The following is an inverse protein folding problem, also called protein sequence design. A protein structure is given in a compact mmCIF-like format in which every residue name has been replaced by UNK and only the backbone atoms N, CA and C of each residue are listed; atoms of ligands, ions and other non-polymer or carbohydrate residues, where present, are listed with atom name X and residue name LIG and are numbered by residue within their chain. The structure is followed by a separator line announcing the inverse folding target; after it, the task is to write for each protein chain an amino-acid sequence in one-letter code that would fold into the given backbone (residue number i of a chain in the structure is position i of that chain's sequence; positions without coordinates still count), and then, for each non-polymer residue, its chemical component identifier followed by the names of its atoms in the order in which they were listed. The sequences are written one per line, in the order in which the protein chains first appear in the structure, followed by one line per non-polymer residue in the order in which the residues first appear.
data_IF_062796604501
#
_entry.id   IF_062796604501
#
_cell.length_a   1.000
_cell.length_b   1.000
_cell.length_c   1.000
_cell.angle_alpha   90.00
_cell.angle_beta   90.00
_cell.angle_gamma   90.00
#
_symmetry.space_group_name_H-M   'P 1'
#
loop_
_entity.id
_entity.type
_entity.pdbx_description
1 polymer ?
#
# COMPACT_ATOMS: atom_id res chain seq x y z
N UNK A 1 -19.27 -31.93 39.76
CA UNK A 1 -18.40 -32.18 39.49
C UNK A 1 -18.31 -32.88 38.31
N UNK A 2 -18.66 -34.27 38.64
CA UNK A 2 -18.14 -34.88 37.55
C UNK A 2 -18.19 -34.60 35.91
N UNK A 3 -19.63 -34.45 35.85
CA UNK A 3 -19.96 -33.75 34.27
C UNK A 3 -19.45 -32.32 34.27
N UNK A 4 -18.83 -31.74 35.12
CA UNK A 4 -17.82 -30.41 34.27
C UNK A 4 -17.07 -30.81 34.21
N UNK A 5 -16.01 -31.73 34.66
CA UNK A 5 -14.92 -32.38 34.36
C UNK A 5 -15.02 -33.12 32.77
N UNK A 6 -15.51 -33.80 32.63
CA UNK A 6 -15.85 -34.27 31.35
C UNK A 6 -16.13 -33.19 30.59
N UNK A 7 -16.92 -32.20 30.61
CA UNK A 7 -17.14 -30.90 29.83
C UNK A 7 -15.86 -29.93 29.50
N UNK A 8 -14.79 -30.19 30.41
CA UNK A 8 -14.04 -29.45 30.39
C UNK A 8 -12.66 -30.28 29.68
N UNK A 9 -12.72 -31.95 29.66
CA UNK A 9 -12.18 -32.61 29.05
C UNK A 9 -12.23 -32.35 27.55
N UNK A 10 -13.42 -32.42 27.27
CA UNK A 10 -13.95 -32.53 26.14
C UNK A 10 -13.65 -31.46 24.93
N UNK A 11 -13.68 -30.12 26.00
CA UNK A 11 -13.54 -28.55 25.04
C UNK A 11 -11.68 -28.59 25.00
N UNK A 12 -11.50 -29.06 26.00
CA UNK A 12 -9.81 -28.75 25.70
C UNK A 12 -9.16 -29.54 24.94
N UNK A 13 -10.04 -30.74 24.83
CA UNK A 13 -9.40 -31.81 23.72
C UNK A 13 -9.59 -30.99 22.29
N UNK A 14 -10.78 -30.26 22.29
CA UNK A 14 -11.58 -29.73 20.83
C UNK A 14 -10.45 -28.82 20.63
N UNK A 15 -10.21 -27.74 21.14
CA UNK A 15 -9.37 -26.39 21.62
C UNK A 15 -7.72 -26.94 21.01
N UNK A 16 -7.68 -28.20 21.27
CA UNK A 16 -5.84 -28.99 21.00
C UNK A 16 -5.84 -29.19 19.61
N UNK A 17 -6.95 -30.25 19.43
CA UNK A 17 -7.15 -30.19 17.36
C UNK A 17 -7.79 -29.50 16.40
N UNK A 18 -8.24 -28.09 17.28
CA UNK A 18 -8.61 -26.25 16.37
C UNK A 18 -7.28 -26.13 16.61
N UNK A 19 -6.77 -25.78 17.33
CA UNK A 19 -5.20 -25.44 17.29
C UNK A 19 -4.44 -25.88 16.26
N UNK A 20 -4.10 -27.19 16.68
CA UNK A 20 -3.30 -27.60 15.83
C UNK A 20 -3.62 -27.80 14.07
N UNK A 21 -4.86 -28.12 13.75
CA UNK A 21 -5.47 -28.05 12.75
C UNK A 21 -4.94 -26.58 11.70
N UNK A 22 -5.38 -25.21 12.36
CA UNK A 22 -4.71 -23.70 12.40
C UNK A 22 -3.47 -23.91 11.78
N UNK A 23 -2.40 -24.46 12.80
CA UNK A 23 -1.31 -24.54 12.27
C UNK A 23 -0.73 -25.14 11.29
N UNK A 24 -1.04 -26.27 11.34
CA UNK A 24 -0.89 -27.32 10.05
C UNK A 24 -1.32 -26.44 8.97
N UNK A 25 -2.69 -25.48 8.73
CA UNK A 25 -3.13 -24.32 7.52
C UNK A 25 -2.17 -23.62 7.02
N UNK A 26 -1.48 -22.80 8.28
CA UNK A 26 -0.41 -21.63 8.01
C UNK A 26 0.68 -22.22 7.54
N UNK A 27 1.18 -23.43 8.05
CA UNK A 27 2.59 -24.24 7.90
C UNK A 27 2.58 -24.40 6.41
N UNK A 28 1.20 -24.83 5.53
CA UNK A 28 1.23 -25.19 4.79
C UNK A 28 0.93 -24.37 3.72
N UNK A 29 0.34 -23.42 3.98
CA UNK A 29 0.43 -21.81 3.07
C UNK A 29 2.25 -21.70 2.93
N UNK A 30 2.77 -21.13 3.59
CA UNK A 30 3.99 -21.22 4.30
C UNK A 30 5.04 -22.05 2.76
N UNK A 31 4.80 -23.39 3.40
CA UNK A 31 5.17 -23.97 2.36
C UNK A 31 5.29 -23.49 0.71
N UNK A 32 4.02 -23.60 0.58
CA UNK A 32 3.25 -22.95 -0.92
C UNK A 32 3.74 -21.84 -1.36
N UNK A 33 4.33 -20.78 -0.54
CA UNK A 33 4.91 -19.78 -0.77
C UNK A 33 6.42 -19.31 -0.75
N UNK A 34 7.10 -19.74 0.39
CA UNK A 34 8.66 -20.03 0.59
C UNK A 34 9.11 -21.61 0.04
N UNK A 35 9.63 -21.41 -1.21
CA UNK A 35 10.58 -22.31 -1.90
C UNK A 35 11.58 -23.29 -1.17
N UNK A 36 11.78 -22.69 0.33
CA UNK A 36 12.87 -23.11 1.08
C UNK A 36 11.87 -24.27 1.97
N UNK A 37 12.49 -25.51 1.71
CA UNK A 37 11.85 -26.26 2.41
C UNK A 37 12.57 -26.80 4.05
N UNK A 38 13.94 -26.25 3.94
CA UNK A 38 14.29 -26.54 5.54
C UNK A 38 13.83 -25.72 6.86
N UNK A 39 13.19 -24.50 6.28
CA UNK A 39 12.46 -23.48 7.44
C UNK A 39 10.90 -24.44 7.56
N UNK A 40 10.35 -24.42 6.86
CA UNK A 40 9.20 -25.45 7.23
C UNK A 40 9.92 -26.61 8.15
N UNK A 41 10.18 -27.48 7.46
CA UNK A 41 10.71 -28.39 8.20
C UNK A 41 10.93 -28.42 10.10
N UNK A 42 12.13 -27.82 9.91
CA UNK A 42 12.33 -27.20 11.66
C UNK A 42 11.34 -26.25 12.19
N UNK A 43 10.10 -25.85 11.64
CA UNK A 43 9.14 -24.90 12.25
C UNK A 43 7.71 -26.14 12.71
N UNK A 44 8.13 -27.54 12.08
CA UNK A 44 7.28 -28.43 12.45
C UNK A 44 7.59 -29.20 13.41
N UNK A 45 9.02 -29.34 13.29
CA UNK A 45 9.51 -30.19 14.28
C UNK A 45 9.62 -29.52 16.04
N UNK A 46 9.62 -27.94 15.61
CA UNK A 46 9.74 -27.41 17.16
C UNK A 46 8.44 -27.45 17.45
N UNK A 47 7.36 -27.70 16.80
CA UNK A 47 5.53 -27.35 17.10
C UNK A 47 5.75 -28.60 17.87
N UNK A 48 5.93 -30.17 17.26
CA UNK A 48 6.09 -31.45 17.76
C UNK A 48 6.36 -31.82 19.16
N UNK A 49 7.74 -30.71 19.29
CA UNK A 49 8.38 -30.91 20.21
C UNK A 49 7.69 -30.19 21.41
N UNK A 50 7.08 -29.11 21.00
CA UNK A 50 6.00 -28.19 21.86
C UNK A 50 5.27 -28.77 22.39
N UNK A 51 4.34 -29.54 21.32
CA UNK A 51 3.13 -30.25 21.84
C UNK A 51 3.74 -31.60 22.94
N UNK A 52 4.68 -32.26 21.97
CA UNK A 52 4.92 -33.00 23.24
C UNK A 52 5.69 -33.15 24.72
N UNK A 53 6.15 -31.97 25.16
CA UNK A 53 5.89 -31.21 26.29
C UNK A 53 5.21 -30.92 27.00
N UNK A 54 4.12 -30.40 26.61
CA UNK A 54 3.04 -30.08 26.76
C UNK A 54 2.18 -31.48 27.27
N UNK A 55 2.18 -32.32 26.64
CA UNK A 55 1.96 -33.70 26.50
C UNK A 55 2.42 -34.43 27.78
N UNK A 56 3.53 -34.23 28.10
CA UNK A 56 4.68 -34.58 28.97
C UNK A 56 4.23 -33.90 30.03
N UNK A 57 4.23 -32.82 30.33
CA UNK A 57 4.08 -31.91 31.24
C UNK A 57 2.98 -32.51 32.30
N UNK A 58 1.56 -32.29 31.53
CA UNK A 58 0.36 -32.78 31.82
C UNK A 58 0.25 -34.31 32.68
N UNK A 59 1.34 -35.32 32.01
CA UNK A 59 1.34 -36.99 32.54
C UNK A 59 1.90 -36.91 33.41
N UNK A 60 3.12 -36.08 33.60
CA UNK A 60 4.37 -36.39 34.78
C UNK A 60 3.74 -35.80 35.92
N UNK A 61 2.71 -34.65 36.47
CA UNK A 61 1.83 -34.25 37.27
C UNK A 61 1.11 -35.53 38.04
N UNK A 62 0.70 -36.00 37.50
CA UNK A 62 0.04 -37.09 38.29
C UNK A 62 0.66 -38.09 39.27
N UNK A 63 1.75 -38.38 39.45
CA UNK A 63 2.46 -39.57 40.11
C UNK A 63 2.94 -38.95 41.31
N UNK A 64 2.63 -38.22 41.86
CA UNK A 64 3.45 -37.66 43.49
C UNK A 64 2.13 -37.34 44.80
N UNK A 65 1.21 -37.65 44.18
CA UNK A 65 -0.02 -38.07 45.77
C UNK A 65 0.00 -39.49 46.28
N UNK A 66 1.33 -40.15 46.94
CA UNK A 66 1.28 -40.84 48.25
C UNK A 66 1.70 -39.98 49.43
N UNK A 67 0.54 -40.16 49.87
CA UNK A 67 0.18 -39.76 51.42
C UNK A 67 1.46 -40.23 52.63
N UNK A 68 2.06 -39.47 52.70
CA UNK A 68 2.70 -39.75 54.55
C UNK A 68 2.15 -38.92 55.36
N UNK A 69 1.62 -39.54 56.29
CA UNK A 69 0.95 -38.64 57.82
C UNK A 69 2.12 -38.52 58.41
N UNK A 70 1.51 -37.32 59.34
CA UNK A 70 1.47 -37.73 60.42
C UNK A 70 1.74 -36.25 61.12
N UNK A 71 2.04 -35.56 62.34
CA UNK A 71 2.52 -34.43 63.39
C UNK A 71 2.71 -33.18 63.09
N UNK A 72 1.25 -32.30 63.49
CA UNK A 72 1.29 -31.12 64.79
C UNK A 72 2.78 -30.44 65.26
N UNK A 73 2.68 -29.40 64.61
CA UNK A 73 3.14 -28.68 65.43
C UNK A 73 2.90 -26.92 64.80
N UNK A 74 2.75 -25.72 65.07
CA UNK A 74 2.33 -24.49 64.64
C UNK A 74 3.49 -23.77 64.52
N UNK A 75 3.30 -23.17 63.17
CA UNK A 75 3.94 -21.59 62.92
C UNK A 75 3.03 -21.17 61.69
N UNK A 76 1.83 -20.19 61.89
CA UNK A 76 1.60 -19.45 60.73
C UNK A 76 2.30 -18.64 59.91
N UNK A 77 3.41 -19.22 59.27
CA UNK A 77 3.63 -18.67 57.73
C UNK A 77 2.39 -18.78 56.50
N UNK A 78 2.29 -17.34 56.15
CA UNK A 78 1.54 -17.26 55.10
C UNK A 78 1.83 -18.02 53.83
N UNK A 79 1.44 -19.75 53.96
CA UNK A 79 1.70 -20.30 53.08
C UNK A 79 1.17 -19.97 51.36
N UNK A 80 0.83 -19.41 50.52
CA UNK A 80 0.95 -19.01 49.31
C UNK A 80 -0.03 -20.46 49.11
N UNK A 81 -1.35 -20.09 48.57
CA UNK A 81 -1.59 -21.27 48.18
C UNK A 81 -1.67 -21.54 47.12
N UNK A 82 -1.55 -22.91 47.41
CA UNK A 82 -1.64 -23.82 46.03
C UNK A 82 -2.02 -23.32 44.68
N UNK A 83 -1.99 -23.04 43.76
CA UNK A 83 -2.80 -22.91 42.17
C UNK A 83 -3.09 -23.97 41.88
N UNK A 84 -4.99 -23.38 42.08
CA UNK A 84 -5.75 -24.57 41.75
C UNK A 84 -5.25 -25.01 39.75
N UNK A 85 -5.98 -26.67 39.60
CA UNK A 85 -5.54 -27.02 38.37
C UNK A 85 -6.06 -26.01 36.83
N UNK A 86 -7.42 -25.74 37.57
CA UNK A 86 -8.08 -24.72 35.89
C UNK A 86 -6.96 -23.02 36.64
N UNK A 87 -6.26 -22.60 37.31
CA UNK A 87 -5.49 -21.42 37.04
C UNK A 87 -4.06 -22.01 36.53
N UNK A 88 -3.32 -23.24 36.27
CA UNK A 88 -2.69 -24.14 36.09
C UNK A 88 -2.67 -24.29 34.35
N UNK A 89 -3.77 -24.74 34.02
CA UNK A 89 -4.43 -24.73 32.55
C UNK A 89 -4.55 -23.38 32.50
N UNK A 90 -4.74 -22.03 32.85
CA UNK A 90 -5.55 -21.33 32.55
C UNK A 90 -4.16 -20.14 32.13
N UNK A 91 -3.23 -20.28 32.75
CA UNK A 91 -1.36 -19.54 32.55
C UNK A 91 -0.55 -20.83 31.41
N UNK A 92 -0.93 -21.71 31.44
CA UNK A 92 -0.72 -22.78 30.33
C UNK A 92 -0.96 -22.25 28.97
N UNK A 93 -2.70 -22.21 29.12
CA UNK A 93 -2.74 -21.55 27.74
C UNK A 93 -2.41 -20.16 27.28
N UNK A 94 -2.45 -19.32 27.92
CA UNK A 94 -1.78 -17.88 27.86
C UNK A 94 -0.45 -17.91 27.51
N UNK A 95 0.76 -18.61 27.90
CA UNK A 95 2.34 -18.86 27.71
C UNK A 95 1.85 -19.47 26.21
N UNK A 96 1.53 -20.42 25.75
CA UNK A 96 1.32 -20.98 24.44
C UNK A 96 0.86 -19.56 23.38
N UNK A 97 -0.41 -19.42 24.13
CA UNK A 97 -1.14 -18.10 23.04
C UNK A 97 0.13 -16.83 22.76
N UNK A 98 1.12 -17.03 23.71
CA UNK A 98 1.45 -15.11 23.79
C UNK A 98 3.29 -15.76 22.97
N UNK A 99 3.38 -16.80 22.66
CA UNK A 99 4.51 -17.86 21.94
C UNK A 99 3.83 -17.77 20.86
N UNK A 100 2.95 -18.00 20.46
CA UNK A 100 2.35 -18.15 19.11
C UNK A 100 2.15 -16.75 18.31
N UNK A 101 1.77 -15.74 19.16
CA UNK A 101 1.64 -14.68 18.64
C UNK A 101 3.05 -13.84 18.29
N UNK A 102 4.31 -14.30 19.11
CA UNK A 102 5.61 -13.96 19.01
C UNK A 102 5.93 -14.71 18.29
N UNK A 103 6.27 -15.74 17.98
CA UNK A 103 6.31 -16.82 17.17
C UNK A 103 6.16 -16.58 15.23
N UNK A 104 4.55 -16.15 15.08
CA UNK A 104 3.92 -15.73 13.85
C UNK A 104 4.41 -14.32 13.65
N UNK A 105 5.17 -13.24 14.73
CA UNK A 105 5.23 -12.19 14.14
C UNK A 105 7.16 -11.93 13.94
N UNK A 106 7.81 -12.89 14.56
CA UNK A 106 9.21 -13.45 13.85
C UNK A 106 9.03 -13.93 12.56
N UNK A 107 7.96 -14.56 12.06
CA UNK A 107 8.00 -15.48 11.05
C UNK A 107 7.59 -14.36 9.67
N UNK A 108 6.62 -13.16 10.23
CA UNK A 108 6.26 -12.35 9.17
C UNK A 108 7.12 -11.92 8.97
N UNK A 109 8.31 -11.31 10.08
CA UNK A 109 9.64 -10.70 10.07
C UNK A 109 11.07 -11.31 8.99
N UNK A 110 10.75 -12.44 9.27
CA UNK A 110 12.13 -12.95 8.83
C UNK A 110 11.23 -13.49 7.12
N UNK A 111 10.00 -13.83 6.74
CA UNK A 111 9.64 -13.88 5.71
C UNK A 111 9.75 -12.71 4.30
N UNK A 112 9.55 -11.76 5.34
CA UNK A 112 9.33 -10.03 4.52
C UNK A 112 11.51 -10.12 4.52
N UNK A 113 12.39 -10.79 5.15
CA UNK A 113 13.78 -10.72 4.76
C UNK A 113 14.09 -11.43 3.98
N UNK A 114 14.05 -12.58 3.61
CA UNK A 114 14.13 -13.71 2.89
C UNK A 114 13.37 -13.65 1.25
N UNK A 115 12.65 -13.20 0.89
CA UNK A 115 11.92 -12.66 0.12
C UNK A 115 13.54 -11.19 -1.06
N UNK A 116 14.35 -10.93 -0.39
CA UNK A 116 15.15 -10.65 -1.28
C UNK A 116 15.04 -8.69 -0.93
N UNK A 117 14.32 -8.47 -0.53
CA UNK A 117 14.38 -7.30 -0.63
C UNK A 117 14.72 -6.37 0.77
N UNK A 118 16.06 -6.28 0.57
CA UNK A 118 17.38 -5.70 1.53
C UNK A 118 17.13 -3.67 1.22
N UNK A 119 16.65 -3.42 0.08
CA UNK A 119 15.97 -1.91 0.14
C UNK A 119 15.08 -2.42 1.06
N UNK A 120 14.34 -1.64 1.94
CA UNK A 120 13.36 -1.46 3.03
C UNK A 120 11.88 -0.94 2.43
N UNK A 121 11.06 -1.96 1.55
CA UNK A 121 9.72 -1.73 1.49
C UNK A 121 9.13 -1.96 2.90
N UNK A 122 9.15 -0.90 3.22
CA UNK A 122 8.24 -0.44 4.38
C UNK A 122 7.40 -0.32 3.11
N UNK A 123 6.24 -0.84 2.93
CA UNK A 123 4.83 -0.70 2.35
C UNK A 123 4.63 0.85 3.39
N UNK A 124 5.57 1.83 2.67
CA UNK A 124 4.87 2.90 3.15
C UNK A 124 3.75 3.03 1.97
N UNK A 125 2.63 2.73 2.55
CA UNK A 125 1.14 3.10 2.12
C UNK A 125 1.42 4.69 2.57
N UNK A 126 2.40 5.38 1.89
CA UNK A 126 2.54 7.19 1.74
C UNK A 126 1.85 7.77 0.67
N UNK A 127 0.61 7.33 1.29
CA UNK A 127 -0.22 8.95 1.26
C UNK A 127 0.03 9.35 3.13
N UNK A 128 1.28 9.15 3.37
CA UNK A 128 1.26 10.48 4.40
C UNK A 128 1.40 11.84 3.43
N UNK A 129 0.48 11.88 3.55
CA UNK A 129 -0.27 13.60 2.85
C UNK A 129 0.86 14.22 3.01
N UNK A 130 2.22 14.55 2.19
CA UNK A 130 3.66 15.50 2.27
C UNK A 130 2.74 16.58 2.16
N UNK A 131 2.21 17.47 3.25
CA UNK A 131 1.74 18.39 2.85
C UNK A 131 2.33 19.16 1.94
N UNK A 132 2.20 19.29 1.02
CA UNK A 132 2.41 20.26 -0.14
C UNK A 132 2.74 21.84 0.43
N UNK A 133 4.07 22.09 0.50
CA UNK A 133 4.07 23.21 1.22
C UNK A 133 3.97 24.37 0.41
N UNK A 134 2.65 25.25 -0.07
CA UNK A 134 2.18 25.76 -0.69
C UNK A 134 2.58 27.50 0.09
N UNK A 135 3.32 28.53 -0.66
CA UNK A 135 3.76 29.69 -0.63
C UNK A 135 2.57 30.70 -0.95
N UNK A 136 1.60 30.58 -1.42
CA UNK A 136 0.77 31.46 -1.80
C UNK A 136 0.94 32.43 -2.92
N UNK A 137 1.96 32.09 -3.68
CA UNK A 137 2.12 32.40 -4.92
C UNK A 137 1.60 31.60 -6.03
N UNK A 138 0.48 32.12 -6.72
CA UNK A 138 0.24 31.06 -7.74
C UNK A 138 0.91 30.32 -8.31
N UNK A 139 2.05 31.21 -9.13
CA UNK A 139 3.05 30.05 -10.01
C UNK A 139 4.24 29.50 -9.18
N UNK A 140 4.24 29.89 -8.43
CA UNK A 140 5.50 28.93 -7.32
C UNK A 140 4.42 27.88 -6.91
N UNK A 141 3.04 27.43 -6.58
CA UNK A 141 2.41 26.63 -6.48
C UNK A 141 2.08 26.00 -7.81
N UNK A 142 1.88 26.47 -8.95
CA UNK A 142 1.64 25.72 -9.93
C UNK A 142 2.90 24.87 -9.94
N UNK A 143 3.96 25.20 -9.75
CA UNK A 143 5.18 24.74 -9.95
C UNK A 143 5.26 23.24 -9.09
N UNK A 144 5.32 23.88 -8.01
CA UNK A 144 5.22 22.79 -6.98
C UNK A 144 4.06 21.64 -7.04
N UNK A 145 2.81 21.77 -7.77
CA UNK A 145 1.68 21.00 -7.86
C UNK A 145 1.95 20.49 -9.29
N UNK A 146 1.96 20.87 -10.37
CA UNK A 146 2.36 20.32 -11.47
C UNK A 146 3.99 19.62 -11.84
N UNK A 147 4.40 20.36 -11.45
CA UNK A 147 5.96 19.62 -11.87
C UNK A 147 6.57 18.83 -10.49
N UNK A 148 6.00 17.33 -10.96
CA UNK A 148 6.75 16.43 -9.99
C UNK A 148 7.86 15.54 -10.19
N UNK A 149 8.34 15.66 -9.00
CA UNK A 149 10.30 15.28 -8.51
C UNK A 149 10.28 13.88 -8.25
N UNK A 150 11.60 13.60 -8.63
CA UNK A 150 12.02 12.77 -7.82
C UNK A 150 11.37 10.87 -8.45
N UNK A 151 11.75 9.91 -8.04
CA UNK A 151 11.16 8.23 -8.28
C UNK A 151 9.53 8.15 -7.70
N UNK A 152 8.47 7.95 -8.06
CA UNK A 152 7.41 7.37 -7.68
C UNK A 152 7.79 5.95 -7.43
N UNK A 153 6.50 5.68 -6.51
CA UNK A 153 6.47 4.46 -5.90
C UNK A 153 6.79 3.20 -6.61
N UNK A 154 6.40 3.11 -7.37
CA UNK A 154 5.88 2.11 -8.72
C UNK A 154 7.73 2.37 -9.87
N UNK A 155 8.54 3.30 -9.58
CA UNK A 155 9.48 3.96 -10.37
C UNK A 155 10.58 3.07 -10.75
N UNK A 156 10.90 2.62 -9.43
CA UNK A 156 12.16 1.54 -9.04
C UNK A 156 11.77 0.18 -10.46
N UNK A 157 10.77 -0.18 -9.94
CA UNK A 157 10.34 -1.50 -10.74
C UNK A 157 10.00 -1.47 -12.58
N UNK A 158 9.53 0.05 -12.61
CA UNK A 158 9.78 0.17 -13.67
C UNK A 158 10.97 1.11 -14.78
N UNK A 159 11.90 1.33 -13.88
CA UNK A 159 13.27 2.57 -13.78
C UNK A 159 12.99 3.56 -14.68
N UNK A 160 12.01 4.51 -13.80
CA UNK A 160 11.33 5.54 -14.13
C UNK A 160 11.14 6.60 -13.43
N UNK A 161 11.57 7.98 -13.56
CA UNK A 161 11.82 9.37 -12.56
C UNK A 161 10.80 10.47 -12.93
N UNK A 162 10.73 10.54 -12.26
CA UNK A 162 10.33 12.14 -13.07
C UNK A 162 11.05 12.94 -13.25
N UNK A 163 12.56 13.22 -12.71
CA UNK A 163 13.68 13.95 -12.60
C UNK A 163 14.36 13.66 -14.17
N UNK A 164 13.21 12.72 -14.99
CA UNK A 164 14.21 11.83 -16.79
C UNK A 164 12.76 11.63 -16.85
N UNK A 165 12.00 12.66 -17.64
CA UNK A 165 10.39 12.36 -18.32
C UNK A 165 10.98 11.94 -19.91
N UNK A 166 11.77 11.96 -20.33
CA UNK A 166 12.12 11.82 -21.63
C UNK A 166 12.53 10.16 -21.45
N UNK A 167 13.27 9.68 -21.23
CA UNK A 167 13.61 8.25 -21.08
C UNK A 167 12.46 7.67 -20.17
N UNK A 168 11.34 8.01 -19.26
CA UNK A 168 10.46 7.21 -18.74
C UNK A 168 9.33 7.31 -19.44
N UNK A 169 9.33 8.91 -20.34
CA UNK A 169 8.07 8.64 -21.12
C UNK A 169 8.47 7.07 -22.45
N UNK A 170 9.86 7.21 -22.64
CA UNK A 170 9.68 6.00 -23.78
C UNK A 170 9.82 4.24 -23.45
N UNK A 171 9.82 4.74 -22.04
CA UNK A 171 9.41 3.57 -21.28
C UNK A 171 8.42 2.93 -20.78
N UNK A 172 7.65 4.21 -20.48
CA UNK A 172 6.08 4.07 -19.85
C UNK A 172 5.17 3.45 -21.33
N UNK A 173 5.27 4.51 -22.46
CA UNK A 173 4.57 3.87 -23.79
C UNK A 173 4.76 2.86 -24.26
N UNK A 174 5.86 2.11 -23.74
CA UNK A 174 6.37 0.58 -24.63
C UNK A 174 4.94 -0.23 -23.63
N UNK A 175 4.38 -0.04 -22.54
CA UNK A 175 3.41 -0.81 -21.64
C UNK A 175 1.75 -0.61 -22.24
N UNK A 176 1.74 0.38 -23.18
CA UNK A 176 0.62 0.47 -23.68
C UNK A 176 -0.08 -0.88 -24.26
N UNK A 177 -1.41 -1.14 -23.71
CA UNK A 177 -2.30 -2.36 -24.31
C UNK A 177 -2.67 -2.39 -25.53
N UNK A 178 -3.00 -0.94 -26.47
CA UNK A 178 -3.05 -1.06 -28.15
C UNK A 178 -1.93 -1.12 -28.56
N UNK A 179 -0.73 -0.38 -28.51
CA UNK A 179 0.63 -0.23 -29.26
C UNK A 179 2.14 -0.46 -28.43
N UNK A 180 2.13 -0.62 -27.07
CA UNK A 180 3.08 -0.85 -26.81
C UNK A 180 4.12 -2.08 -27.42
N UNK A 181 5.28 -2.24 -26.97
CA UNK A 181 5.90 -3.27 -27.67
C UNK A 181 5.93 -4.39 -26.27
N UNK A 182 5.69 -3.62 -24.93
CA UNK A 182 5.56 -4.47 -23.84
C UNK A 182 3.87 -4.47 -23.35
N UNK A 183 3.09 -5.27 -24.19
CA UNK A 183 1.60 -4.55 -23.92
C UNK A 183 1.22 -5.15 -22.60
N UNK A 184 0.64 -4.50 -21.68
CA UNK A 184 -0.05 -4.46 -20.59
C UNK A 184 -1.84 -5.43 -20.74
N UNK A 185 -1.61 -6.54 -20.36
CA UNK A 185 -3.07 -7.47 -20.75
C UNK A 185 -3.65 -6.91 -19.49
N UNK A 186 -5.33 -6.51 -19.54
CA UNK A 186 -5.93 -6.66 -18.37
C UNK A 186 -7.21 -7.70 -18.58
N UNK A 187 -7.52 -8.17 -18.06
CA UNK A 187 -8.75 -8.56 -17.33
C UNK A 187 -9.97 -8.23 -17.95
N UNK A 188 -11.43 -8.30 -17.70
CA UNK A 188 -12.45 -7.93 -18.02
C UNK A 188 -12.23 -6.65 -17.13
N UNK A 189 -12.56 -6.99 -15.60
CA UNK A 189 -12.64 -6.26 -14.67
C UNK A 189 -11.82 -5.01 -14.81
N UNK A 190 -10.19 -5.33 -15.24
CA UNK A 190 -9.32 -4.40 -15.09
C UNK A 190 -9.60 -3.40 -16.20
N UNK A 191 -9.72 -4.53 -17.52
CA UNK A 191 -10.62 -3.12 -18.28
C UNK A 191 -11.55 -2.29 -18.42
N UNK A 192 -12.08 -2.65 -17.50
CA UNK A 192 -13.69 -1.54 -17.38
C UNK A 192 -12.86 -0.59 -16.45
N UNK A 193 -12.32 -0.82 -15.68
CA UNK A 193 -11.48 0.39 -14.69
C UNK A 193 -10.49 1.24 -15.50
N UNK A 194 -10.02 0.56 -16.26
CA UNK A 194 -8.90 1.14 -17.41
C UNK A 194 -9.74 2.51 -18.17
N UNK A 195 -11.12 1.42 -18.77
CA UNK A 195 -12.17 2.86 -19.71
C UNK A 195 -12.41 3.63 -18.62
N UNK A 196 -13.08 3.28 -17.47
CA UNK A 196 -13.96 4.67 -16.30
C UNK A 196 -12.41 5.52 -16.02
N UNK A 197 -11.50 5.02 -15.54
CA UNK A 197 -10.13 5.99 -15.43
C UNK A 197 -10.21 7.15 -17.22
N UNK A 198 -9.78 6.23 -18.06
CA UNK A 198 -9.59 7.37 -19.19
C UNK A 198 -10.09 8.00 -20.07
N UNK A 199 -11.72 7.58 -19.65
CA UNK A 199 -12.64 8.09 -20.64
C UNK A 199 -13.09 9.16 -19.84
N UNK A 200 -12.33 10.09 -18.74
CA UNK A 200 -12.54 11.02 -18.04
C UNK A 200 -11.86 12.44 -19.01
N UNK A 201 -12.85 13.32 -19.00
CA UNK A 201 -12.50 14.82 -19.69
C UNK A 201 -11.42 15.29 -19.07
N UNK A 202 -10.17 15.60 -19.71
CA UNK A 202 -9.09 16.34 -19.50
C UNK A 202 -8.16 14.89 -19.25
N UNK A 203 -8.03 13.73 -18.99
CA UNK A 203 -7.70 12.64 -18.92
C UNK A 203 -6.31 12.61 -20.21
N UNK A 204 -7.27 12.83 -21.08
CA UNK A 204 -6.48 12.26 -22.33
C UNK A 204 -5.12 13.38 -22.44
N UNK A 205 -5.15 14.17 -24.20
CA UNK A 205 -4.18 14.66 -24.55
C UNK A 205 -4.65 15.95 -25.46
N UNK A 206 -5.23 17.01 -24.62
CA UNK A 206 -5.63 18.14 -25.50
C UNK A 206 -4.67 18.56 -26.10
N UNK A 207 -3.34 19.26 -25.13
CA UNK A 207 -2.47 19.66 -26.06
C UNK A 207 -2.00 19.55 -27.39
N UNK A 208 -1.97 17.83 -27.41
CA UNK A 208 -0.89 17.65 -28.85
C UNK A 208 -1.98 17.07 -30.00
N UNK A 209 -2.99 16.11 -30.12
CA UNK A 209 -3.49 16.12 -30.82
C UNK A 209 -5.83 16.48 -30.68
N UNK A 210 -5.62 17.35 -29.55
CA UNK A 210 -6.98 17.68 -29.39
C UNK A 210 -8.19 16.57 -28.26
N UNK A 211 -7.40 15.52 -27.88
CA UNK A 211 -8.31 14.46 -27.39
C UNK A 211 -8.33 14.58 -26.19
N UNK A 212 -9.78 14.95 -26.00
CA UNK A 212 -10.14 14.93 -24.32
C UNK A 212 -10.19 13.84 -23.44
N UNK A 213 -9.75 12.76 -24.12
CA UNK A 213 -9.89 11.51 -23.46
C UNK A 213 -9.02 10.47 -24.11
N UNK A 214 -8.08 9.70 -22.89
CA UNK A 214 -7.19 8.74 -23.78
C UNK A 214 -7.58 7.63 -24.43
N UNK A 215 -8.65 6.89 -24.25
CA UNK A 215 -9.58 6.47 -24.73
C UNK A 215 -10.88 6.41 -24.73
N UNK A 216 -11.44 5.50 -26.33
CA UNK A 216 -12.99 5.99 -26.32
C UNK A 216 -13.94 4.51 -25.43
N UNK A 217 -15.29 5.07 -25.76
CA UNK A 217 -15.98 4.40 -24.45
C UNK A 217 -16.02 2.65 -24.31
N UNK A 218 -15.71 2.44 -25.83
CA UNK A 218 -15.44 0.65 -26.07
C UNK A 218 -13.87 0.27 -25.77
N UNK A 219 -13.20 1.29 -25.44
CA UNK A 219 -11.57 1.60 -24.40
C UNK A 219 -10.55 1.45 -25.67
N UNK A 220 -10.74 1.70 -26.89
CA UNK A 220 -10.00 1.72 -27.89
C UNK A 220 -9.38 3.20 -27.61
N UNK A 221 -8.13 3.14 -27.96
CA UNK A 221 -6.92 4.44 -28.12
C UNK A 221 -7.72 5.67 -29.13
N UNK A 222 -8.01 6.95 -28.36
CA UNK A 222 -8.48 8.23 -29.02
C UNK A 222 -7.12 8.98 -29.63
N UNK A 223 -5.70 8.41 -29.79
CA UNK A 223 -5.00 9.18 -29.92
C UNK A 223 -3.34 8.39 -30.13
N UNK A 224 -2.65 8.61 -31.36
CA UNK A 224 -1.68 7.73 -31.60
C UNK A 224 -0.63 8.18 -31.13
N UNK A 225 -0.15 9.40 -30.32
CA UNK A 225 0.94 10.16 -29.93
C UNK A 225 1.49 9.16 -28.44
N UNK A 226 2.98 9.04 -28.40
CA UNK A 226 3.75 8.34 -27.95
C UNK A 226 3.15 9.10 -25.81
N UNK A 227 2.68 10.12 -25.80
CA UNK A 227 2.14 10.36 -24.62
C UNK A 227 1.31 9.86 -23.93
N UNK A 228 0.12 9.56 -25.42
CA UNK A 228 -1.14 9.13 -24.92
C UNK A 228 -1.06 7.44 -24.59
N UNK A 229 0.05 6.99 -25.10
CA UNK A 229 0.96 5.87 -25.33
C UNK A 229 1.23 5.34 -23.56
N UNK A 230 2.00 6.79 -23.32
CA UNK A 230 2.47 6.26 -22.01
C UNK A 230 1.43 6.49 -20.65
N UNK A 231 0.17 7.69 -21.05
CA UNK A 231 -0.65 7.71 -19.95
C UNK A 231 -1.60 6.52 -20.12
N UNK A 232 -1.86 5.75 -21.07
CA UNK A 232 -2.87 4.37 -20.95
C UNK A 232 -2.02 3.69 -20.65
N UNK A 233 -0.59 3.13 -20.81
CA UNK A 233 0.35 2.76 -20.27
C UNK A 233 0.62 2.42 -18.96
N UNK A 234 0.71 3.44 -18.18
CA UNK A 234 0.73 3.98 -17.03
C UNK A 234 -0.49 3.58 -16.08
N UNK A 235 -1.71 3.71 -16.57
CA UNK A 235 -2.70 3.06 -16.09
C UNK A 235 -3.23 1.69 -15.91
N UNK A 236 -2.99 1.30 -16.85
CA UNK A 236 -2.83 -0.17 -17.13
C UNK A 236 -2.09 -0.52 -16.58
N UNK A 237 -0.86 -0.28 -16.60
CA UNK A 237 0.71 -1.13 -15.45
C UNK A 237 -0.43 -0.91 -14.04
N UNK A 238 -0.79 0.40 -13.62
CA UNK A 238 -0.80 0.50 -12.22
C UNK A 238 -2.17 -0.36 -11.70
N UNK A 239 -3.44 -0.28 -12.59
CA UNK A 239 -4.21 -1.39 -12.09
C UNK A 239 -3.74 -2.58 -12.18
N UNK A 240 -3.58 -3.40 -12.77
CA UNK A 240 -2.61 -4.54 -12.78
C UNK A 240 -1.79 -5.04 -11.22
N UNK A 241 -0.88 -4.12 -11.61
CA UNK A 241 0.40 -4.79 -10.54
C UNK A 241 0.20 -3.96 -9.15
N UNK A 242 -0.91 -2.79 -8.54
CA UNK A 242 -1.41 -2.04 -7.37
C UNK A 242 -2.66 -2.57 -7.83
N UNK A 243 -3.75 -3.44 -7.53
CA UNK A 243 -4.69 -2.98 -7.36
C UNK A 243 -5.47 -2.71 -6.49
N UNK A 244 -4.78 -2.82 -5.23
CA UNK A 244 -5.29 -2.28 -3.57
C UNK A 244 -5.17 -0.42 -3.84
N UNK A 245 -4.52 0.37 -5.36
CA UNK A 245 -4.93 2.12 -5.04
C UNK A 245 -5.83 2.10 -5.49
N UNK A 246 -6.92 3.41 -5.34
CA UNK A 246 -7.82 3.75 -5.55
C UNK A 246 -7.75 4.67 -7.32
N UNK A 247 -9.14 4.36 -8.05
CA UNK A 247 -8.74 5.28 -9.12
C UNK A 247 -8.62 6.48 -8.77
N UNK A 248 -9.13 7.49 -7.79
CA UNK A 248 -8.03 8.44 -7.94
C UNK A 248 -6.91 8.39 -8.23
N UNK A 249 -5.81 8.18 -7.13
CA UNK A 249 -4.43 7.49 -7.01
C UNK A 249 -4.51 7.21 -8.45
N UNK A 250 -5.03 6.12 -9.35
CA UNK A 250 -4.57 6.09 -10.67
C UNK A 250 -4.17 7.43 -11.64
N UNK A 251 -6.07 8.41 -11.54
CA UNK A 251 -5.72 9.15 -11.95
C UNK A 251 -4.45 10.66 -11.94
N UNK A 252 -4.38 10.41 -10.30
CA UNK A 252 -3.23 11.39 -10.07
C UNK A 252 -2.16 10.80 -10.51
N UNK A 253 -1.59 9.63 -10.71
CA UNK A 253 -0.27 9.09 -10.95
C UNK A 253 -0.27 9.92 -12.31
N UNK A 254 -1.32 9.14 -13.35
CA UNK A 254 -1.56 9.75 -14.71
C UNK A 254 -1.38 11.16 -14.78
N UNK A 255 -2.12 11.98 -14.17
CA UNK A 255 -1.87 13.90 -14.27
C UNK A 255 -0.77 13.99 -13.76
N UNK A 256 0.51 13.53 -12.78
CA UNK A 256 1.42 13.94 -12.59
C UNK A 256 2.30 13.47 -13.84
N UNK A 257 2.21 12.69 -14.88
CA UNK A 257 2.95 12.51 -15.57
C UNK A 257 2.58 13.40 -16.65
N UNK A 258 1.43 13.58 -17.25
CA UNK A 258 1.04 14.75 -17.79
C UNK A 258 1.32 15.88 -17.81
N UNK A 259 1.57 16.29 -16.45
CA UNK A 259 2.34 17.72 -15.72
C UNK A 259 3.77 17.49 -16.40
N UNK A 260 4.61 16.26 -16.49
CA UNK A 260 6.19 16.19 -16.87
C UNK A 260 5.90 16.59 -18.15
N UNK A 261 4.69 15.73 -19.33
CA UNK A 261 5.02 15.78 -20.65
C UNK A 261 4.39 16.98 -21.24
N UNK A 262 3.84 18.25 -20.20
CA UNK A 262 2.94 19.16 -21.01
C UNK A 262 3.12 20.57 -20.29
N UNK A 263 4.21 20.67 -19.59
CA UNK A 263 4.48 21.24 -18.28
C UNK A 263 4.10 22.62 -18.43
N UNK A 264 4.44 23.63 -19.73
CA UNK A 264 3.89 24.97 -19.56
C UNK A 264 2.09 24.99 -19.61
N UNK A 265 1.55 24.14 -20.33
CA UNK A 265 -0.05 24.00 -20.57
C UNK A 265 -1.08 23.57 -19.52
N UNK A 266 0.09 22.84 -18.33
CA UNK A 266 -0.45 22.21 -17.37
C UNK A 266 -0.51 23.62 -16.44
N UNK A 267 0.77 24.08 -16.39
CA UNK A 267 1.03 25.05 -15.35
C UNK A 267 -0.16 26.32 -15.31
N UNK A 268 0.05 27.12 -16.93
CA UNK A 268 -1.09 27.88 -17.09
C UNK A 268 -2.58 27.60 -16.60
N UNK A 269 -2.84 26.23 -17.20
CA UNK A 269 -4.41 25.64 -16.90
C UNK A 269 -4.73 25.48 -15.75
N UNK A 270 -3.27 25.25 -14.68
CA UNK A 270 -3.55 25.20 -13.26
C UNK A 270 -4.15 26.82 -12.60
N UNK A 271 -3.07 27.69 -13.17
CA UNK A 271 -2.91 29.18 -12.49
C UNK A 271 -4.75 29.78 -12.72
N UNK A 272 -4.79 29.32 -14.03
CA UNK A 272 -6.58 29.45 -14.55
C UNK A 272 -7.53 29.22 -13.35
N UNK A 273 -7.42 28.03 -13.46
CA UNK A 273 -8.48 27.13 -12.57
C UNK A 273 -8.29 27.65 -11.35
N UNK A 274 -7.47 27.84 -10.77
CA UNK A 274 -6.84 27.68 -9.69
C UNK A 274 -7.85 29.50 -8.86
N UNK A 275 -8.07 30.31 -10.05
CA UNK A 275 -8.56 31.75 -10.23
C UNK A 275 -10.11 31.79 -10.27
N UNK A 276 -10.39 30.37 -10.63
CA UNK A 276 -11.79 30.35 -11.23
C UNK A 276 -12.76 29.17 -10.49
N UNK A 277 -11.88 28.65 -9.48
CA UNK A 277 -12.37 27.73 -8.52
C UNK A 277 -12.50 26.54 -9.43
N UNK A 278 -12.51 26.43 -10.39
CA UNK A 278 -13.39 25.23 -11.05
C UNK A 278 -12.51 24.40 -11.77
N UNK A 279 -11.83 23.38 -11.08
CA UNK A 279 -11.04 22.52 -11.64
C UNK A 279 -11.28 21.16 -12.32
N UNK A 280 -10.72 21.29 -13.26
CA UNK A 280 -10.72 20.08 -14.61
C UNK A 280 -10.33 18.62 -13.60
N UNK A 281 -10.39 17.20 -14.67
CA UNK A 281 -10.34 15.90 -13.37
C UNK A 281 -8.95 15.58 -13.16
N UNK A 282 -7.89 16.36 -14.27
CA UNK A 282 -6.54 16.08 -13.98
C UNK A 282 -5.99 17.32 -13.07
N UNK A 283 -6.25 18.49 -13.12
CA UNK A 283 -5.91 19.63 -11.82
C UNK A 283 -6.53 18.58 -10.72
N UNK A 284 -7.81 18.39 -10.75
CA UNK A 284 -8.46 17.70 -9.03
C UNK A 284 -7.50 16.62 -8.84
N UNK A 285 -6.89 16.09 -9.56
CA UNK A 285 -6.30 14.58 -9.13
C UNK A 285 -5.15 15.23 -9.10
N UNK A 286 -4.39 16.12 -9.50
CA UNK A 286 -3.06 16.63 -8.46
C UNK A 286 -3.28 17.21 -7.70
N UNK A 287 -4.52 18.01 -7.37
CA UNK A 287 -5.30 18.72 -5.94
C UNK A 287 -5.46 17.48 -4.83
N UNK A 288 -4.96 16.42 -5.13
CA UNK A 288 -6.19 15.22 -4.45
C UNK A 288 -4.96 14.85 -2.70
N UNK A 289 -3.92 15.41 -2.20
CA UNK A 289 -2.87 15.79 -1.81
C UNK A 289 -2.95 16.91 -0.53
N UNK A 290 -3.70 18.26 -1.25
CA UNK A 290 -3.61 18.86 -0.82
C UNK A 290 -5.04 19.40 0.11
N UNK A 291 -4.39 20.36 1.32
CA UNK A 291 -5.42 20.15 2.60
C UNK A 291 -6.38 21.42 1.72
N UNK A 292 -7.55 21.20 2.04
CA UNK A 292 -8.85 21.91 1.71
C UNK A 292 -8.86 23.32 2.18
N UNK A 293 -8.13 23.48 3.60
CA UNK A 293 -7.62 25.10 3.59
C UNK A 293 -6.82 25.63 2.96
N UNK A 294 -5.89 25.26 2.71
CA UNK A 294 -4.84 25.54 2.04
C UNK A 294 -5.40 25.77 0.54
N UNK A 295 -6.63 25.04 0.37
CA UNK A 295 -7.09 25.58 -1.26
C UNK A 295 -7.92 26.36 -1.31
N UNK A 296 -8.93 27.22 0.34
CA UNK A 296 -9.26 28.07 -0.12
C UNK A 296 -8.39 29.60 0.73
N UNK A 297 -7.15 28.96 1.26
CA UNK A 297 -6.56 30.01 1.34
C UNK A 297 -5.59 30.37 -0.29
N UNK A 298 -5.42 29.59 -1.31
CA UNK A 298 -4.60 29.89 -2.76
C UNK A 298 -6.18 30.79 -3.28
N UNK A 299 -7.32 30.16 -3.09
CA UNK A 299 -8.52 31.28 -4.02
C UNK A 299 -8.45 32.74 -3.27
N UNK A 300 -7.81 32.38 -1.76
CA UNK A 300 -8.24 33.80 -1.34
C UNK A 300 -7.31 35.18 -1.51
N UNK A 301 -5.98 34.45 -1.86
CA UNK A 301 -4.60 34.70 -2.33
C UNK A 301 -4.79 35.51 -3.72
N UNK A 302 -5.36 34.37 -4.58
CA UNK A 302 -5.26 34.81 -6.10
C UNK A 302 -6.68 36.04 -6.52
N UNK A 303 -7.92 35.75 -5.33
CA UNK A 303 -8.86 37.21 -5.43
C UNK A 303 -8.19 38.28 -5.34
N UNK A 304 -7.84 38.07 -3.91
CA UNK A 304 -7.10 39.44 -3.51
C UNK A 304 -5.67 40.09 -4.33
N UNK A 305 -5.07 39.32 -5.07
CA UNK A 305 -4.29 39.40 -5.79
C UNK A 305 -4.37 39.89 -7.26
N UNK A 306 -5.68 40.32 -7.41
CA UNK A 306 -6.70 40.30 -9.04
C UNK A 306 -6.47 42.13 -8.92
N UNK A 307 -5.38 42.87 -8.51
CA UNK A 307 -5.49 44.23 -9.05
C UNK A 307 -3.99 44.08 -9.11
N UNK A 308 -2.76 43.68 -8.94
CA UNK A 308 -1.63 43.61 -9.34
C UNK A 308 -1.02 42.70 -10.27
N UNK A 309 -1.27 43.48 -11.24
CA UNK A 309 -0.56 42.93 -13.12
C UNK A 309 0.67 43.31 -12.66
N UNK A 310 2.04 42.40 -12.41
CA UNK A 310 2.92 43.07 -11.74
C UNK A 310 3.98 41.93 -11.21
N UNK A 311 3.89 40.77 -11.08
CA UNK A 311 4.99 39.96 -11.23
C UNK A 311 5.17 39.02 -12.54
N UNK A 312 6.39 40.37 -12.97
CA UNK A 312 7.36 40.05 -14.06
C UNK A 312 8.02 38.79 -13.89
N UNK A 313 9.02 37.94 -13.21
CA UNK A 313 9.55 37.34 -12.84
C UNK A 313 9.13 35.92 -12.61
N UNK A 314 7.41 35.40 -12.65
CA UNK A 314 6.63 34.61 -12.30
C UNK A 314 6.85 34.12 -13.97
N UNK A 315 6.18 34.82 -14.70
CA UNK A 315 5.88 34.68 -16.14
C UNK A 315 6.87 34.11 -16.50
N UNK A 316 7.86 35.06 -16.35
CA UNK A 316 9.04 34.47 -17.24
C UNK A 316 10.01 33.28 -17.11
N UNK A 317 9.46 32.25 -15.74
CA UNK A 317 9.77 31.01 -15.64
C UNK A 317 8.85 30.20 -16.27
N UNK A 318 7.56 30.41 -16.54
CA UNK A 318 6.80 29.76 -17.28
C UNK A 318 6.79 29.85 -18.72
N UNK A 319 7.47 30.87 -18.85
CA UNK A 319 7.66 30.86 -20.68
C UNK A 319 8.90 30.66 -21.04
N UNK A 320 9.38 30.00 -19.86
CA UNK A 320 10.57 29.43 -20.34
C UNK A 320 10.60 27.74 -20.32
N UNK A 321 9.98 27.37 -19.95
CA UNK A 321 8.99 25.86 -19.93
C UNK A 321 8.75 25.39 -21.40
N UNK A 322 9.10 23.88 -21.62
CA UNK A 322 8.32 23.43 -23.04
C UNK A 322 7.44 23.04 -23.05
N UNK A 323 6.68 23.28 -24.09
CA UNK A 323 5.44 23.12 -24.53
C UNK A 323 5.00 21.28 -24.74
N UNK A 324 6.12 20.72 -24.60
CA UNK A 324 6.26 19.21 -24.62
C UNK A 324 7.34 18.37 -24.69
N UNK A 325 7.34 17.93 -23.63
CA UNK A 325 8.66 17.15 -23.86
C UNK A 325 8.48 15.59 -24.28
N UNK A 326 9.55 15.38 -25.18
CA UNK A 326 9.79 14.21 -26.19
C UNK A 326 9.55 13.49 -26.97
N UNK A 327 9.66 15.16 -28.16
CA UNK A 327 8.20 14.73 -29.50
C UNK A 327 7.24 14.48 -29.68
N UNK A 328 6.74 14.46 -30.86
CA UNK A 328 5.52 13.15 -31.50
C UNK A 328 5.77 12.53 -32.01
#
# INVERSE_FOLDING_TARGET
MEKDQELLEKVTIFLIVLVSAIILFTQYQFYRLLNSSLLVYLSVLLIVALVGLLVWLFVSESKDTKHKPHAIHAEHEAHAKPLTLTEKVSYGLMAVAAFLIIFNQIQISQASALAGLSTGLTFKTSSTKTSLALTGDPNQDAMTVVISRGVPFYGEALGVSFDDPIKSLDIIANLDPAYGRNKIQLSPEEKQRYISILTIPTMGCEYCCGANTAVTKDGRPTCGCKHSWAMRGLAAYLIKNYPQISDDEVKREVAKWKGMFFPKQMIQKYVKEVQTGQYTADISALLLDVDEEKLKEMKQAVASSGSAQGSSGAAQSVDSLPSMVGGC
#
